data_IF_347878595048
#
_entry.id   IF_347878595048
#
_cell.length_a   1.000
_cell.length_b   1.000
_cell.length_c   1.000
_cell.angle_alpha   90.00
_cell.angle_beta   90.00
_cell.angle_gamma   90.00
#
_symmetry.space_group_name_H-M   'P 1'
#
loop_
_entity.id
_entity.type
_entity.pdbx_description
1 polymer ?
#
# COMPACT_ATOMS: atom_id res chain seq x y z
N UNK A 1 33.67 36.49 -26.47
CA UNK A 1 32.52 36.40 -27.62
C UNK A 1 31.08 37.20 -26.47
N UNK A 2 30.91 38.40 -27.00
CA UNK A 2 29.79 39.35 -25.91
C UNK A 2 28.63 39.25 -26.82
N UNK A 3 27.65 38.56 -26.33
CA UNK A 3 26.59 38.75 -26.85
C UNK A 3 25.49 39.76 -26.38
N UNK A 4 24.81 40.52 -26.76
CA UNK A 4 23.81 41.57 -26.71
C UNK A 4 22.40 41.48 -26.31
N UNK A 5 21.92 41.76 -25.45
CA UNK A 5 20.66 41.81 -25.15
C UNK A 5 19.32 41.59 -26.05
N UNK A 6 18.18 41.85 -25.99
CA UNK A 6 16.63 42.31 -26.73
C UNK A 6 15.91 41.88 -25.19
N UNK A 7 15.58 42.94 -24.55
CA UNK A 7 14.18 43.37 -23.89
C UNK A 7 13.00 43.21 -24.62
N UNK A 8 12.17 42.85 -24.77
CA UNK A 8 10.60 43.03 -25.20
C UNK A 8 9.43 43.26 -24.47
N UNK A 9 9.40 44.04 -24.30
CA UNK A 9 8.74 45.09 -23.62
C UNK A 9 7.00 44.82 -23.87
N UNK A 10 6.24 44.08 -23.60
CA UNK A 10 4.90 43.63 -23.77
C UNK A 10 3.93 44.24 -22.91
N UNK A 11 2.82 45.19 -23.70
CA UNK A 11 1.94 46.19 -23.24
C UNK A 11 0.46 45.27 -22.94
N UNK A 12 0.34 45.13 -21.73
CA UNK A 12 -0.81 45.10 -20.93
C UNK A 12 -2.10 45.72 -21.39
N UNK A 13 -3.32 45.33 -22.10
CA UNK A 13 -4.32 45.90 -22.47
C UNK A 13 -5.44 45.14 -21.19
N UNK A 14 -6.17 45.94 -20.60
CA UNK A 14 -6.92 45.92 -19.43
C UNK A 14 -7.98 45.83 -20.12
N UNK A 15 -9.43 44.88 -20.58
CA UNK A 15 -10.42 44.75 -20.91
C UNK A 15 -11.67 44.41 -20.09
N UNK A 16 -12.06 45.66 -19.18
CA UNK A 16 -13.30 45.03 -17.73
C UNK A 16 -14.29 44.98 -18.59
N UNK A 17 -14.39 43.62 -18.33
CA UNK A 17 -16.26 42.95 -18.74
C UNK A 17 -16.77 42.69 -17.71
N UNK A 18 -17.61 43.49 -17.33
CA UNK A 18 -18.92 43.41 -16.71
C UNK A 18 -19.54 42.04 -16.73
N UNK A 19 -19.53 41.15 -15.59
CA UNK A 19 -20.09 39.71 -15.45
C UNK A 19 -21.56 40.12 -15.06
N UNK A 20 -22.88 40.17 -15.58
CA UNK A 20 -23.68 39.86 -14.44
C UNK A 20 -24.13 38.81 -13.89
N UNK A 21 -24.35 38.37 -12.25
CA UNK A 21 -24.13 37.60 -11.75
C UNK A 21 -25.63 36.78 -11.98
N UNK A 22 -25.71 35.50 -12.44
CA UNK A 22 -26.94 34.89 -12.71
C UNK A 22 -26.03 33.87 -11.75
N UNK A 23 -27.42 33.97 -10.76
CA UNK A 23 -27.36 33.01 -9.03
C UNK A 23 -27.20 31.45 -9.68
N UNK A 24 -26.84 31.11 -9.04
CA UNK A 24 -26.22 29.10 -9.23
C UNK A 24 -27.78 28.91 -8.62
N UNK A 25 -28.42 28.21 -9.45
CA UNK A 25 -30.07 27.38 -8.80
C UNK A 25 -28.55 26.24 -9.16
N UNK A 26 -28.58 26.09 -7.18
CA UNK A 26 -28.39 24.93 -6.06
C UNK A 26 -29.19 23.79 -6.43
N UNK A 27 -29.38 22.89 -7.91
CA UNK A 27 -30.04 21.66 -7.56
C UNK A 27 -28.85 21.00 -7.12
N UNK A 28 -28.72 20.53 -5.83
CA UNK A 28 -28.74 19.58 -5.18
C UNK A 28 -29.40 17.98 -5.58
N UNK A 29 -28.58 17.93 -7.02
CA UNK A 29 -28.58 16.48 -7.66
C UNK A 29 -27.41 15.74 -5.98
N UNK A 30 -28.23 15.23 -5.00
CA UNK A 30 -27.26 14.38 -4.09
C UNK A 30 -27.75 12.98 -4.80
N UNK A 31 -26.93 13.23 -5.52
CA UNK A 31 -26.07 11.54 -5.73
C UNK A 31 -25.34 11.13 -4.90
N UNK A 32 -25.38 10.07 -4.54
CA UNK A 32 -24.39 9.04 -4.18
C UNK A 32 -24.45 8.61 -2.40
N UNK A 33 -24.42 7.65 -2.01
CA UNK A 33 -24.24 7.38 -0.94
C UNK A 33 -22.77 7.67 0.01
N UNK A 34 -22.13 8.66 -0.60
CA UNK A 34 -21.03 9.18 0.67
C UNK A 34 -21.40 9.25 1.82
N UNK A 35 -20.83 8.68 2.50
CA UNK A 35 -21.17 8.51 3.88
C UNK A 35 -19.76 9.89 4.16
N UNK A 36 -20.29 10.45 5.42
CA UNK A 36 -18.91 11.92 5.73
C UNK A 36 -17.86 10.55 6.28
N UNK A 37 -17.33 9.57 6.24
CA UNK A 37 -16.74 8.70 6.55
C UNK A 37 -15.46 7.96 5.49
N UNK A 38 -16.12 8.17 4.22
CA UNK A 38 -15.68 8.07 2.51
C UNK A 38 -14.54 8.97 2.69
N UNK A 39 -13.06 8.00 2.49
CA UNK A 39 -11.81 8.97 2.53
C UNK A 39 -11.77 8.64 0.52
N UNK A 40 -11.13 9.67 0.38
CA UNK A 40 -10.79 9.46 -1.14
C UNK A 40 -9.33 9.78 -1.14
N UNK A 41 -8.57 8.80 -2.62
CA UNK A 41 -7.16 8.80 -2.10
C UNK A 41 -6.47 10.03 -2.24
N UNK A 42 -5.49 9.98 -1.43
CA UNK A 42 -4.33 11.09 -1.03
C UNK A 42 -2.91 10.54 -1.10
N UNK A 43 -1.94 11.39 -1.37
CA UNK A 43 -0.60 10.71 -1.51
C UNK A 43 -0.16 10.83 -0.07
N UNK A 44 -0.59 11.49 1.09
CA UNK A 44 -0.19 10.93 2.79
C UNK A 44 -0.58 9.58 3.28
N UNK A 45 -2.04 9.02 2.84
CA UNK A 45 -1.98 7.58 3.39
C UNK A 45 -1.27 6.66 2.39
N UNK A 46 -1.06 6.63 1.32
CA UNK A 46 -0.40 6.07 -0.17
C UNK A 46 1.10 6.44 0.78
N UNK A 47 2.06 6.91 1.23
CA UNK A 47 3.20 6.88 1.70
C UNK A 47 3.17 6.02 2.97
N UNK A 48 2.42 6.33 3.47
CA UNK A 48 2.40 5.80 5.25
C UNK A 48 1.93 4.16 4.53
N UNK A 49 1.36 3.77 3.60
CA UNK A 49 1.13 2.14 3.09
C UNK A 49 2.60 1.91 3.22
N UNK A 50 3.65 2.86 1.94
CA UNK A 50 5.08 2.68 1.59
C UNK A 50 5.73 2.40 2.79
N UNK A 51 5.75 3.10 4.00
CA UNK A 51 6.50 3.43 5.19
C UNK A 51 6.54 2.00 5.50
N UNK A 52 4.93 1.54 5.85
CA UNK A 52 4.70 0.48 6.53
C UNK A 52 5.51 -0.58 5.58
N UNK A 53 5.35 -1.00 4.41
CA UNK A 53 6.34 -1.72 3.71
C UNK A 53 7.29 -1.77 3.37
N UNK A 54 7.78 -0.71 4.01
CA UNK A 54 9.59 -0.40 3.93
C UNK A 54 10.18 -0.97 5.48
N UNK A 55 9.11 -1.17 6.57
CA UNK A 55 9.75 -1.01 7.81
C UNK A 55 9.34 -3.19 7.82
N UNK A 56 8.33 -3.69 7.06
CA UNK A 56 8.30 -4.90 7.15
C UNK A 56 9.31 -5.20 6.57
N UNK A 57 10.24 -5.22 5.17
CA UNK A 57 11.34 -5.26 4.95
C UNK A 57 12.50 -5.65 6.07
N UNK A 58 12.38 -4.17 6.01
CA UNK A 58 13.65 -4.51 7.49
C UNK A 58 13.62 -5.09 8.71
N UNK A 59 12.19 -5.22 9.14
CA UNK A 59 11.94 -6.24 9.79
C UNK A 59 12.00 -7.68 9.54
N UNK A 60 11.75 -8.15 8.53
CA UNK A 60 11.61 -9.52 8.23
C UNK A 60 12.93 -10.17 7.18
N UNK A 61 13.94 -9.13 7.17
CA UNK A 61 15.22 -9.24 6.65
C UNK A 61 15.79 -9.67 7.92
N UNK A 62 16.08 -9.16 9.18
CA UNK A 62 16.68 -9.89 10.33
C UNK A 62 16.60 -10.88 11.01
N UNK A 63 14.74 -11.33 10.40
CA UNK A 63 14.40 -12.79 11.33
C UNK A 63 15.38 -14.22 9.82
N UNK A 64 15.22 -15.00 11.05
CA UNK A 64 15.88 -16.41 10.46
C UNK A 64 14.80 -16.90 8.75
N UNK A 65 14.91 -17.24 8.13
CA UNK A 65 14.55 -17.26 6.90
C UNK A 65 13.28 -18.23 7.42
N UNK A 66 13.10 -19.11 8.22
CA UNK A 66 12.03 -19.85 8.87
C UNK A 66 10.83 -18.86 9.11
N UNK A 67 11.08 -17.81 9.48
CA UNK A 67 9.88 -16.84 10.09
C UNK A 67 9.42 -15.80 9.64
N UNK A 68 10.62 -15.81 7.76
CA UNK A 68 10.01 -14.44 7.22
C UNK A 68 8.65 -14.66 6.56
N UNK A 69 8.35 -15.66 5.50
CA UNK A 69 7.30 -15.92 5.22
C UNK A 69 5.91 -15.12 6.24
N UNK A 70 5.69 -15.51 7.27
CA UNK A 70 4.98 -15.42 8.56
C UNK A 70 5.18 -13.74 9.00
N UNK A 71 6.42 -13.41 8.92
CA UNK A 71 6.80 -11.81 9.44
C UNK A 71 5.67 -11.12 8.07
N UNK A 72 6.29 -10.96 6.60
CA UNK A 72 5.30 -11.10 5.46
C UNK A 72 3.85 -11.07 5.59
N UNK A 73 3.51 -12.24 6.40
CA UNK A 73 1.87 -12.18 6.43
C UNK A 73 1.48 -11.01 7.08
N UNK A 74 1.94 -11.10 8.51
CA UNK A 74 1.52 -10.44 9.69
C UNK A 74 1.58 -8.55 9.29
N UNK A 75 2.65 -8.41 8.24
CA UNK A 75 3.11 -6.83 8.25
C UNK A 75 1.67 -6.38 7.32
N UNK A 76 1.47 -7.23 6.01
CA UNK A 76 0.54 -6.91 5.41
C UNK A 76 -1.12 -7.15 6.01
N UNK A 77 -1.27 -7.86 7.23
CA UNK A 77 -2.23 -8.05 8.13
C UNK A 77 -2.37 -6.71 8.36
N UNK A 78 -1.44 -6.26 9.55
CA UNK A 78 -1.65 -4.86 9.78
C UNK A 78 -1.71 -3.59 8.92
N UNK A 79 -0.63 -3.58 7.98
CA UNK A 79 -0.74 -2.80 7.20
C UNK A 79 -2.52 -2.36 6.49
N UNK A 80 -2.90 -3.25 6.40
CA UNK A 80 -4.51 -3.80 5.95
C UNK A 80 -5.56 -3.06 6.56
N UNK A 81 -4.90 -3.27 8.27
CA UNK A 81 -6.08 -2.32 9.35
C UNK A 81 -5.55 -1.00 9.39
N UNK A 82 -4.84 -0.46 9.14
CA UNK A 82 -4.55 0.96 9.10
C UNK A 82 -5.09 1.90 8.19
N UNK A 83 -5.37 1.06 7.14
CA UNK A 83 -5.87 1.81 5.54
C UNK A 83 -6.78 1.96 6.00
N UNK A 84 -7.27 3.13 5.85
CA UNK A 84 -9.24 3.42 5.53
C UNK A 84 -10.34 2.83 5.20
N UNK A 85 -11.46 2.16 5.66
CA UNK A 85 -11.96 1.38 5.46
C UNK A 85 -12.98 1.44 4.32
N UNK A 86 -13.50 2.46 4.74
CA UNK A 86 -14.26 3.56 3.70
C UNK A 86 -13.78 4.29 2.50
N UNK A 87 -14.61 4.30 1.74
CA UNK A 87 -14.17 5.21 0.17
C UNK A 87 -13.13 4.59 -0.45
N UNK A 88 -12.00 4.98 -1.64
CA UNK A 88 -11.67 4.54 -2.58
C UNK A 88 -10.53 3.48 -2.04
N UNK A 89 -10.39 3.33 -0.39
CA UNK A 89 -8.99 2.63 -0.37
C UNK A 89 -9.85 1.08 0.33
N UNK A 90 -10.84 0.88 0.25
CA UNK A 90 -11.27 -0.28 0.45
C UNK A 90 -10.93 -1.45 -0.19
N UNK A 91 -11.21 -1.05 -1.51
CA UNK A 91 -10.41 -2.39 -2.70
C UNK A 91 -9.08 -2.44 -2.16
N UNK A 92 -7.94 -1.51 -1.71
CA UNK A 92 -6.75 -1.66 -1.39
C UNK A 92 -6.26 -2.54 -0.24
N UNK A 93 -7.31 -1.91 0.91
CA UNK A 93 -7.63 -2.53 2.73
C UNK A 93 -7.81 -4.34 2.04
N UNK A 94 -8.56 -4.51 0.90
CA UNK A 94 -9.18 -5.27 0.81
C UNK A 94 -8.23 -6.60 0.09
N UNK A 95 -7.36 -6.04 -0.93
CA UNK A 95 -6.28 -7.08 -1.73
C UNK A 95 -5.55 -7.48 -0.58
N UNK A 96 -4.82 -6.57 0.39
CA UNK A 96 -3.52 -6.69 0.89
C UNK A 96 -4.16 -7.89 2.09
N UNK A 97 -5.32 -7.78 2.87
CA UNK A 97 -5.81 -8.30 3.96
C UNK A 97 -5.73 -10.03 3.07
N UNK A 98 -6.56 -9.90 1.92
CA UNK A 98 -6.90 -11.18 1.21
C UNK A 98 -5.37 -11.93 0.69
N UNK A 99 -4.60 -11.16 0.28
CA UNK A 99 -2.68 -11.83 0.15
C UNK A 99 -2.25 -12.23 1.56
N UNK A 100 -2.68 -11.74 2.83
CA UNK A 100 -2.35 -12.11 3.81
C UNK A 100 -2.91 -13.23 4.14
N UNK A 101 -4.07 -13.79 4.54
CA UNK A 101 -4.67 -15.10 4.38
C UNK A 101 -4.12 -15.70 3.55
N UNK A 102 -3.97 -15.41 1.86
CA UNK A 102 -3.14 -16.69 1.48
C UNK A 102 -2.02 -17.23 1.77
N UNK A 103 -1.07 -16.04 2.28
CA UNK A 103 0.16 -16.38 2.99
C UNK A 103 -0.29 -17.20 4.42
N UNK A 104 -1.25 -16.96 5.32
CA UNK A 104 -1.73 -17.27 5.92
C UNK A 104 -1.67 -19.38 6.14
N UNK A 105 -2.34 -19.22 5.19
CA UNK A 105 -2.74 -20.65 4.59
C UNK A 105 -1.48 -21.50 4.47
N UNK A 106 -0.22 -20.82 3.82
CA UNK A 106 0.77 -21.50 3.33
C UNK A 106 1.84 -21.69 4.51
N UNK A 107 2.02 -20.63 5.52
CA UNK A 107 2.31 -20.88 6.63
C UNK A 107 1.97 -21.72 7.50
N UNK A 108 0.33 -21.72 8.14
CA UNK A 108 0.06 -23.23 8.65
C UNK A 108 0.29 -24.13 8.50
N UNK A 109 -0.32 -24.77 6.88
CA UNK A 109 0.21 -25.95 6.49
C UNK A 109 1.24 -26.41 6.70
N UNK A 110 2.48 -25.59 6.92
CA UNK A 110 4.01 -25.98 6.59
C UNK A 110 5.06 -25.51 7.62
N UNK A 111 4.08 -25.04 8.92
CA UNK A 111 4.55 -24.86 10.27
C UNK A 111 5.92 -25.73 10.66
N UNK A 112 6.58 -25.83 10.98
CA UNK A 112 7.61 -26.43 11.95
C UNK A 112 7.20 -26.82 13.40
N UNK A 113 6.84 -28.10 13.75
CA UNK A 113 6.52 -28.32 15.42
C UNK A 113 8.03 -28.15 16.30
N UNK A 114 8.67 -28.54 15.48
CA UNK A 114 9.86 -28.56 16.34
C UNK A 114 10.92 -27.10 16.95
N UNK A 115 9.84 -26.26 16.37
CA UNK A 115 10.80 -25.03 16.43
C UNK A 115 9.58 -23.94 17.18
N UNK A 116 10.49 -22.85 18.24
CA UNK A 116 9.41 -22.13 19.11
C UNK A 116 8.89 -20.72 18.22
N UNK A 117 7.93 -20.04 18.37
CA UNK A 117 7.69 -18.97 17.90
C UNK A 117 8.71 -18.23 18.11
N UNK A 118 9.17 -17.01 17.42
CA UNK A 118 9.93 -15.65 17.15
C UNK A 118 9.23 -14.46 17.99
N UNK A 119 8.82 -14.30 19.41
CA UNK A 119 8.23 -13.49 19.58
C UNK A 119 9.61 -12.15 19.35
N UNK A 120 8.60 -10.94 19.12
CA UNK A 120 8.65 -9.78 18.43
C UNK A 120 8.48 -8.86 19.63
N UNK A 121 9.48 -8.25 20.21
CA UNK A 121 9.48 -6.45 21.07
C UNK A 121 8.76 -6.00 20.36
N UNK A 122 7.90 -5.15 20.81
CA UNK A 122 7.35 -4.08 20.16
C UNK A 122 7.63 -3.14 19.61
N UNK A 123 8.90 -2.54 20.55
CA UNK A 123 9.89 -1.93 20.16
C UNK A 123 11.23 -1.82 19.06
N UNK A 124 10.46 -3.00 18.77
CA UNK A 124 11.76 -3.60 17.50
C UNK A 124 11.09 -2.91 16.25
N UNK A 125 10.25 -2.48 15.71
CA UNK A 125 9.74 -2.17 14.79
C UNK A 125 8.75 -0.70 15.07
N UNK A 126 9.16 0.58 14.99
CA UNK A 126 8.17 1.63 15.49
C UNK A 126 7.06 2.18 14.55
N UNK A 127 6.91 1.28 13.39
CA UNK A 127 5.54 1.57 12.93
C UNK A 127 4.38 0.61 13.52
N UNK A 128 4.77 -0.50 14.33
CA UNK A 128 4.31 -1.79 14.34
C UNK A 128 4.52 -1.98 15.99
N UNK A 129 3.97 -1.09 16.94
CA UNK A 129 4.10 -1.09 18.43
C UNK A 129 3.66 -2.46 19.33
N UNK A 130 2.28 -3.47 18.73
CA UNK A 130 2.32 -4.24 19.00
C UNK A 130 2.60 -5.78 19.15
N UNK A 131 3.14 -6.33 19.94
CA UNK A 131 3.39 -7.61 20.62
C UNK A 131 3.14 -8.81 19.15
N UNK A 132 4.19 -9.41 18.84
CA UNK A 132 3.84 -10.25 17.58
C UNK A 132 4.75 -11.65 17.90
N UNK A 133 4.89 -12.93 17.13
CA UNK A 133 4.89 -13.96 17.30
C UNK A 133 5.05 -14.90 16.13
N UNK A 134 6.26 -14.73 15.86
CA UNK A 134 6.16 -15.29 13.71
C UNK A 134 6.40 -16.46 13.95
N UNK A 135 5.75 -17.37 13.44
CA UNK A 135 5.49 -19.09 13.05
C UNK A 135 6.69 -19.61 11.95
N UNK A 136 7.36 -20.69 12.44
CA UNK A 136 8.26 -21.12 12.06
C UNK A 136 8.06 -22.11 10.83
N UNK A 137 8.16 -21.87 9.47
CA UNK A 137 8.22 -22.79 8.35
C UNK A 137 9.27 -23.65 8.28
N UNK A 138 8.82 -25.21 8.32
CA UNK A 138 9.93 -26.52 8.26
C UNK A 138 10.84 -26.05 7.13
N UNK A 139 12.12 -26.15 7.21
CA UNK A 139 13.55 -26.12 6.49
C UNK A 139 12.83 -26.66 5.04
N UNK A 140 12.96 -27.97 4.91
CA UNK A 140 12.70 -29.24 3.89
C UNK A 140 11.44 -28.53 3.18
N UNK A 141 10.48 -27.35 3.52
CA UNK A 141 9.12 -27.09 2.55
C UNK A 141 9.67 -25.99 2.53
N UNK A 142 10.73 -25.03 2.63
CA UNK A 142 11.33 -23.62 2.60
C UNK A 142 11.01 -22.97 1.23
N UNK A 143 11.76 -24.10 0.17
CA UNK A 143 11.63 -23.67 -1.18
C UNK A 143 10.03 -23.53 -1.89
N UNK A 144 9.52 -23.98 -1.72
CA UNK A 144 8.05 -24.40 -1.53
C UNK A 144 7.06 -22.80 -0.93
N UNK A 145 7.30 -22.96 0.04
CA UNK A 145 7.03 -21.73 0.77
C UNK A 145 7.34 -20.41 0.14
N UNK A 146 8.47 -20.15 0.08
CA UNK A 146 9.13 -18.71 -0.77
C UNK A 146 8.21 -18.59 -2.11
N UNK A 147 8.26 -19.87 -3.01
CA UNK A 147 7.47 -19.74 -4.21
C UNK A 147 6.09 -19.59 -4.03
N UNK A 148 5.58 -19.83 -2.90
CA UNK A 148 3.92 -19.92 -3.03
C UNK A 148 3.46 -18.02 -2.50
N UNK A 149 4.52 -17.60 -1.18
CA UNK A 149 4.65 -16.54 -0.75
C UNK A 149 4.85 -15.71 -1.88
N UNK A 150 5.68 -15.37 -2.91
CA UNK A 150 6.29 -14.59 -3.99
C UNK A 150 4.93 -14.88 -4.79
N UNK A 151 4.51 -15.51 -5.38
CA UNK A 151 3.09 -15.90 -6.25
C UNK A 151 2.00 -15.00 -5.95
N UNK A 152 1.42 -15.31 -4.20
CA UNK A 152 0.88 -14.11 -3.46
C UNK A 152 1.19 -13.03 -4.11
N UNK A 153 1.96 -12.45 -3.92
CA UNK A 153 2.65 -11.32 -3.54
C UNK A 153 2.70 -10.90 -5.25
N UNK A 154 2.94 -11.31 -6.00
CA UNK A 154 2.87 -11.27 -7.71
C UNK A 154 1.32 -11.41 -8.33
N UNK A 155 0.10 -11.79 -7.35
CA UNK A 155 -0.97 -11.45 -7.39
C UNK A 155 -1.51 -10.43 -7.08
N UNK A 156 -1.41 -10.08 -5.45
CA UNK A 156 -1.32 -9.15 -5.20
C UNK A 156 -1.17 -7.74 -6.08
N UNK A 157 0.14 -7.62 -6.22
CA UNK A 157 0.85 -6.19 -7.40
C UNK A 157 -0.47 -6.46 -8.73
N UNK A 158 -0.75 -7.38 -9.25
CA UNK A 158 -1.87 -7.69 -10.53
C UNK A 158 -2.92 -7.16 -9.63
N UNK A 159 -3.61 -7.63 -8.90
CA UNK A 159 -4.75 -6.90 -8.40
C UNK A 159 -4.88 -5.48 -8.07
N UNK A 160 -4.16 -4.93 -7.31
CA UNK A 160 -3.91 -3.39 -7.24
C UNK A 160 -4.02 -2.84 -8.67
N UNK A 161 -3.10 -3.59 -9.05
CA UNK A 161 -2.70 -2.66 -11.06
C UNK A 161 -3.72 -2.37 -11.97
N UNK A 162 -4.81 -3.54 -11.61
CA UNK A 162 -6.11 -3.89 -12.19
C UNK A 162 -7.07 -2.81 -11.94
N UNK A 163 -6.78 -2.45 -10.34
CA UNK A 163 -8.43 -1.81 -9.83
C UNK A 163 -7.36 -0.44 -10.13
N UNK A 164 -6.19 0.08 -10.36
CA UNK A 164 -5.63 1.00 -11.15
C UNK A 164 -6.18 1.62 -12.31
N UNK A 165 -6.64 0.73 -12.94
CA UNK A 165 -7.03 1.10 -14.34
C UNK A 165 -8.68 2.27 -14.26
N UNK A 166 -9.49 2.36 -12.97
CA UNK A 166 -10.50 2.45 -12.39
C UNK A 166 -10.63 4.15 -12.99
N UNK A 167 -9.30 4.64 -12.68
CA UNK A 167 -9.21 6.69 -12.92
C UNK A 167 -8.13 6.76 -13.19
N UNK A 168 -7.60 8.20 -13.07
CA UNK A 168 -5.89 8.63 -12.90
C UNK A 168 -6.02 8.56 -11.61
N UNK A 169 -6.54 9.29 -10.79
CA UNK A 169 -6.40 9.67 -9.32
C UNK A 169 -5.60 7.59 -8.74
N UNK A 170 -6.78 7.03 -9.18
CA UNK A 170 -6.36 5.54 -8.58
C UNK A 170 -5.36 5.02 -9.10
N UNK A 171 -4.67 5.05 -10.76
CA UNK A 171 -4.11 5.10 -11.09
C UNK A 171 -2.35 5.13 -10.49
N UNK A 172 -2.42 6.06 -10.22
CA UNK A 172 -1.28 6.86 -9.43
C UNK A 172 -0.70 6.31 -8.09
N UNK A 173 -2.16 6.04 -7.13
CA UNK A 173 -1.58 5.49 -5.72
C UNK A 173 -2.14 4.29 -5.88
N UNK A 174 -2.53 3.35 -6.68
CA UNK A 174 -2.69 1.81 -6.67
C UNK A 174 -1.24 1.63 -7.14
N UNK A 175 -0.85 1.96 -8.46
CA UNK A 175 0.21 1.82 -8.68
C UNK A 175 1.46 1.53 -8.00
N UNK A 176 1.62 2.67 -7.26
CA UNK A 176 2.72 3.27 -6.38
C UNK A 176 2.85 1.76 -4.88
N UNK A 177 1.60 1.67 -4.67
CA UNK A 177 1.07 0.47 -3.84
C UNK A 177 1.71 -1.02 -4.22
N UNK A 178 1.24 -1.06 -5.46
CA UNK A 178 1.66 -2.17 -6.33
C UNK A 178 3.09 -2.30 -6.55
N UNK A 179 4.11 -1.23 -6.72
CA UNK A 179 5.19 -1.39 -6.93
C UNK A 179 6.06 -1.98 -5.38
N UNK A 180 4.97 -1.67 -4.27
CA UNK A 180 5.93 -1.69 -2.76
C UNK A 180 5.12 -2.81 -2.72
N UNK A 181 4.19 -3.49 -3.05
CA UNK A 181 4.40 -4.86 -2.16
C UNK A 181 5.26 -6.21 -2.98
N UNK A 182 5.73 -5.44 -4.69
CA UNK A 182 6.31 -5.93 -5.19
C UNK A 182 7.79 -6.18 -4.67
N UNK A 183 8.22 -5.21 -4.21
CA UNK A 183 9.56 -4.62 -3.10
C UNK A 183 9.62 -5.88 -2.05
N UNK A 184 8.37 -6.47 -1.29
CA UNK A 184 8.33 -7.58 -0.34
C UNK A 184 9.21 -9.18 -0.65
N UNK A 185 8.81 -9.15 -1.93
CA UNK A 185 9.02 -10.69 -2.28
C UNK A 185 11.05 -10.61 -1.89
N UNK A 186 12.02 -9.21 -2.40
CA UNK A 186 12.99 -9.58 -2.17
C UNK A 186 13.67 -10.15 -0.59
N UNK A 187 12.75 -10.20 0.62
CA UNK A 187 13.15 -10.40 1.53
C UNK A 187 12.92 -12.31 1.62
N UNK A 188 12.51 -12.72 0.75
CA UNK A 188 12.29 -13.92 0.84
C UNK A 188 13.68 -14.51 0.01
N UNK A 189 14.74 -14.06 -0.62
CA UNK A 189 15.50 -14.68 -0.99
C UNK A 189 16.86 -15.01 0.07
#
# INVERSE_FOLDING_TARGET
MIVRYALAVVTLALSTASVLAQAPSFNEERSSGETAYDMTLNPVVTQAVLRDFDAIRAECAKSDQIYRPDCIRQGLELTSRRIPFHGDYGAMRQTLRQTSMEIASEVSSKKDPNRDRLEIDPDTNVRFRSRRYYTPVKISEMTTVKTRVSAALDACQSRLLKLADRSTSWNKNYTVVAVGVSRLSSVLR
#
